data_IF_668600438344
#
_entry.id   IF_668600438344
#
_cell.length_a   1.000
_cell.length_b   1.000
_cell.length_c   1.000
_cell.angle_alpha   90.00
_cell.angle_beta   90.00
_cell.angle_gamma   90.00
#
_symmetry.space_group_name_H-M   'P 1'
#
loop_
_entity.id
_entity.type
_entity.pdbx_description
1 polymer ?
#
# COMPACT_ATOMS: atom_id res chain seq x y z
N UNK A 1 5.37 10.30 15.96
CA UNK A 1 4.08 10.96 15.80
C UNK A 1 4.11 12.09 16.32
N UNK A 2 3.94 12.81 17.05
CA UNK A 2 3.65 13.93 17.53
C UNK A 2 5.42 14.69 17.30
N UNK A 3 6.08 14.00 17.96
CA UNK A 3 7.29 15.17 17.99
C UNK A 3 8.02 15.12 16.74
N UNK A 4 7.86 13.72 15.98
CA UNK A 4 8.76 13.61 14.76
C UNK A 4 7.93 13.34 13.35
N UNK A 5 6.80 13.20 13.76
CA UNK A 5 5.57 13.40 12.31
C UNK A 5 5.55 12.30 11.78
N UNK A 6 6.32 11.07 12.24
CA UNK A 6 5.52 9.89 11.69
C UNK A 6 4.27 9.67 11.89
N UNK A 7 3.87 8.91 10.98
CA UNK A 7 2.35 8.51 9.76
C UNK A 7 2.04 7.05 10.44
N UNK A 8 2.99 6.30 10.19
CA UNK A 8 2.72 4.88 9.70
C UNK A 8 3.90 3.75 10.89
N UNK A 9 3.24 2.70 11.11
CA UNK A 9 4.11 1.48 12.08
C UNK A 9 4.47 0.65 11.23
N UNK A 10 5.45 0.19 11.34
CA UNK A 10 5.47 -1.27 10.48
C UNK A 10 6.11 -2.67 11.46
N UNK A 11 4.86 -3.69 11.44
CA UNK A 11 4.77 -4.98 11.77
C UNK A 11 5.97 -5.73 10.89
N UNK A 12 6.88 -6.41 11.37
CA UNK A 12 7.51 -7.84 10.59
C UNK A 12 7.70 -8.97 11.57
N UNK A 13 6.55 -9.97 11.15
CA UNK A 13 6.62 -10.80 12.30
C UNK A 13 8.09 -11.59 12.43
N UNK A 14 8.30 -12.31 11.12
CA UNK A 14 9.07 -13.07 10.97
C UNK A 14 10.81 -12.45 11.20
N UNK A 15 11.28 -11.28 11.55
CA UNK A 15 12.09 -10.14 12.15
C UNK A 15 12.22 -10.56 13.74
N UNK A 16 10.99 -10.63 14.21
CA UNK A 16 10.46 -10.88 15.44
C UNK A 16 10.22 -12.17 15.70
N UNK A 17 9.96 -13.22 15.28
CA UNK A 17 9.77 -14.41 15.79
C UNK A 17 8.77 -14.46 16.46
N UNK A 18 7.91 -13.99 15.77
CA UNK A 18 6.18 -14.15 16.71
C UNK A 18 5.26 -14.38 15.70
N UNK A 19 4.25 -15.35 15.58
CA UNK A 19 3.12 -15.87 15.00
C UNK A 19 1.93 -14.77 15.86
N UNK A 20 1.40 -14.05 14.42
CA UNK A 20 0.26 -12.80 14.73
C UNK A 20 -0.78 -13.07 15.87
N UNK A 21 -1.49 -14.17 15.12
CA UNK A 21 -2.93 -14.74 15.67
C UNK A 21 -2.69 -15.52 16.78
N UNK A 22 -1.22 -15.79 17.35
CA UNK A 22 -1.41 -16.20 18.94
C UNK A 22 -0.39 -15.27 19.75
N UNK A 23 0.19 -13.93 19.27
CA UNK A 23 0.49 -12.63 20.45
C UNK A 23 -0.29 -12.30 20.04
N UNK A 24 -1.11 -12.02 20.30
CA UNK A 24 -2.79 -11.01 20.47
C UNK A 24 -2.29 -9.50 21.25
N UNK A 25 -1.78 -10.57 22.74
CA UNK A 25 -1.59 -9.82 23.60
C UNK A 25 -0.33 -8.41 23.86
N UNK A 26 0.29 -8.63 22.68
CA UNK A 26 2.01 -8.50 22.20
C UNK A 26 1.74 -6.90 21.12
N UNK A 27 0.33 -7.45 19.84
CA UNK A 27 -0.30 -6.68 19.50
C UNK A 27 -1.07 -5.39 19.42
N UNK A 28 -1.90 -5.78 20.40
CA UNK A 28 -3.47 -4.93 21.47
C UNK A 28 -2.71 -3.58 21.85
N UNK A 29 -1.63 -3.76 22.66
CA UNK A 29 -0.91 -2.08 23.17
C UNK A 29 -0.57 -0.99 22.30
N UNK A 30 0.06 -2.03 20.46
CA UNK A 30 0.60 -0.95 19.93
C UNK A 30 -0.75 -0.53 19.02
N UNK A 31 -1.54 -1.44 18.68
CA UNK A 31 -2.88 -1.36 18.24
C UNK A 31 -4.05 -0.13 18.50
N UNK A 32 -4.00 -0.30 19.93
CA UNK A 32 -5.04 0.84 20.83
C UNK A 32 -4.30 2.22 20.35
N UNK A 33 -2.57 2.48 20.28
CA UNK A 33 -2.10 3.79 19.96
C UNK A 33 -2.04 3.80 18.87
N UNK A 34 -2.25 3.14 18.03
CA UNK A 34 -2.72 3.54 16.42
C UNK A 34 -3.81 3.77 16.45
N UNK A 35 -4.67 3.17 16.94
CA UNK A 35 -6.21 3.35 16.90
C UNK A 35 -6.58 5.31 17.54
N UNK A 36 -5.91 5.23 18.61
CA UNK A 36 -5.97 6.77 19.47
C UNK A 36 -5.55 7.71 18.68
N UNK A 37 -4.21 7.42 17.49
CA UNK A 37 -3.50 8.46 16.90
C UNK A 37 -3.35 8.31 15.68
N UNK A 38 -4.88 7.81 14.79
CA UNK A 38 -4.80 7.63 13.70
C UNK A 38 -3.36 7.08 12.78
N UNK A 39 -2.50 6.19 13.41
CA UNK A 39 -1.37 5.87 12.52
C UNK A 39 -1.43 4.03 12.15
N UNK A 40 -1.49 4.77 10.66
CA UNK A 40 -1.40 3.44 9.16
C UNK A 40 -0.44 2.28 9.84
N UNK A 41 -0.85 1.23 9.96
CA UNK A 41 0.24 -0.11 10.40
C UNK A 41 0.34 -0.41 8.69
N UNK A 42 1.82 -0.95 8.93
CA UNK A 42 2.09 -1.75 7.40
C UNK A 42 2.33 -2.79 8.08
N UNK A 43 1.99 -4.10 7.22
CA UNK A 43 2.47 -5.44 7.75
C UNK A 43 3.09 -5.96 6.93
N UNK A 44 4.27 -6.82 7.02
CA UNK A 44 5.18 -7.39 6.43
C UNK A 44 4.58 -8.64 6.33
N UNK A 45 4.27 -9.50 5.00
CA UNK A 45 3.61 -10.42 4.33
C UNK A 45 4.40 -11.09 3.32
N UNK A 46 4.12 -12.22 3.06
CA UNK A 46 4.63 -13.21 1.90
C UNK A 46 5.55 -14.16 2.51
N UNK A 47 6.09 -14.32 3.24
CA UNK A 47 6.91 -15.42 4.04
C UNK A 47 6.52 -16.13 4.97
N UNK A 48 6.76 -17.46 4.89
CA UNK A 48 6.05 -18.90 6.19
C UNK A 48 7.01 -18.23 6.73
N UNK A 49 7.13 -19.19 8.47
CA UNK A 49 5.92 -19.61 9.04
C UNK A 49 5.11 -17.89 9.74
N UNK A 50 5.92 -16.86 10.20
CA UNK A 50 5.01 -16.16 10.67
C UNK A 50 4.39 -14.63 9.29
N UNK A 51 4.93 -14.70 8.32
CA UNK A 51 3.49 -13.22 7.84
C UNK A 51 3.26 -13.86 6.47
N UNK A 52 2.39 -14.72 7.01
CA UNK A 52 1.03 -15.48 6.35
C UNK A 52 0.05 -14.32 6.32
N UNK A 53 -0.71 -13.47 5.28
CA UNK A 53 -1.52 -12.70 5.49
C UNK A 53 -2.91 -12.57 6.51
N UNK A 54 -3.42 -13.87 6.28
CA UNK A 54 -4.44 -14.62 7.45
C UNK A 54 -4.16 -14.39 8.55
N UNK A 55 -3.17 -14.31 9.30
CA UNK A 55 -2.51 -14.79 10.77
C UNK A 55 -2.94 -12.83 11.13
N UNK A 56 -2.99 -12.14 10.43
CA UNK A 56 -3.06 -10.60 11.21
C UNK A 56 -4.67 -10.41 11.30
N UNK A 57 -5.66 -11.46 10.77
CA UNK A 57 -7.33 -11.46 10.89
C UNK A 57 -7.65 -10.89 11.70
N UNK A 58 -7.05 -11.76 12.88
CA UNK A 58 -7.85 -11.32 14.23
C UNK A 58 -7.61 -9.66 14.65
N UNK A 59 -6.79 -9.25 14.44
CA UNK A 59 -6.14 -8.05 15.20
C UNK A 59 -6.66 -6.77 14.17
N UNK A 60 -7.05 -7.11 12.71
CA UNK A 60 -7.31 -6.60 12.15
C UNK A 60 -9.09 -6.27 12.18
N UNK A 61 -9.72 -7.06 12.22
CA UNK A 61 -11.12 -7.24 13.10
C UNK A 61 -11.17 -7.07 14.38
N UNK A 62 -10.11 -7.14 14.99
CA UNK A 62 -10.34 -6.57 16.65
C UNK A 62 -10.17 -4.85 17.02
N UNK A 63 -9.39 -4.31 15.50
CA UNK A 63 -8.79 -2.50 15.52
C UNK A 63 -9.64 -2.20 14.06
N UNK A 64 -10.71 -2.27 13.89
CA UNK A 64 -11.38 -1.68 12.76
C UNK A 64 -11.16 -0.42 12.36
N UNK A 65 -10.91 0.24 13.23
CA UNK A 65 -10.54 1.98 12.89
C UNK A 65 -9.11 2.02 12.34
N UNK A 66 -8.07 0.74 12.60
CA UNK A 66 -7.10 1.28 12.61
C UNK A 66 -7.01 0.44 10.77
N UNK A 67 -6.04 1.10 9.85
CA UNK A 67 -6.02 1.11 8.99
C UNK A 67 -4.71 0.61 8.89
N UNK A 68 -4.97 -1.00 7.65
CA UNK A 68 -3.69 -1.93 7.47
C UNK A 68 -3.18 -2.20 6.19
N UNK A 69 -1.97 -1.68 6.04
CA UNK A 69 -1.67 -2.16 4.48
C UNK A 69 -1.10 -3.52 4.43
N UNK A 70 -1.45 -4.15 3.63
CA UNK A 70 -0.92 -5.46 3.49
C UNK A 70 0.84 -5.12 2.63
N UNK A 71 1.85 -5.26 2.96
CA UNK A 71 3.24 -5.04 2.99
C UNK A 71 3.22 -6.63 1.55
N UNK A 72 3.71 -6.23 0.40
CA UNK A 72 3.79 -7.26 -0.71
C UNK A 72 3.24 -7.77 -1.08
N UNK A 73 1.68 -7.56 -0.87
CA UNK A 73 0.98 -8.29 -1.40
C UNK A 73 0.58 -9.78 -1.04
N UNK A 74 1.44 -10.07 0.18
CA UNK A 74 1.85 -11.65 0.40
C UNK A 74 2.55 -13.12 -1.11
N UNK A 75 3.43 -11.88 -1.66
CA UNK A 75 4.63 -12.32 -2.68
C UNK A 75 5.57 -13.13 -2.69
N UNK A 76 6.56 -12.69 -1.20
CA UNK A 76 7.67 -12.46 -1.48
C UNK A 76 8.57 -13.87 -1.18
N UNK A 77 7.72 -15.07 -1.15
CA UNK A 77 7.84 -16.61 -1.63
C UNK A 77 7.20 -16.66 -2.50
N UNK A 78 7.64 -16.65 -3.68
CA UNK A 78 6.68 -17.11 -4.99
C UNK A 78 5.33 -17.15 -5.23
N UNK A 79 4.44 -15.80 -4.58
CA UNK A 79 3.12 -15.41 -4.47
C UNK A 79 2.21 -16.57 -3.94
N UNK A 80 2.40 -17.38 -3.13
CA UNK A 80 1.43 -18.01 -2.54
C UNK A 80 0.42 -17.54 -2.06
N UNK A 81 0.22 -16.33 -1.05
CA UNK A 81 -0.32 -15.99 -0.67
C UNK A 81 -1.52 -14.76 -0.98
N UNK A 82 -1.16 -14.32 -2.29
CA UNK A 82 -1.69 -12.77 -3.26
C UNK A 82 -3.29 -13.02 -3.47
N UNK A 83 -3.43 -14.09 -3.11
CA UNK A 83 -5.60 -14.09 -3.39
C UNK A 83 -5.75 -13.87 -1.90
N UNK A 84 -4.82 -14.72 -0.83
CA UNK A 84 -5.20 -14.13 0.64
C UNK A 84 -5.33 -12.54 0.93
N UNK A 85 -4.24 -12.18 0.43
CA UNK A 85 -3.80 -10.61 0.80
C UNK A 85 -5.37 -9.96 0.04
N UNK A 86 -5.66 -10.52 -1.41
CA UNK A 86 -6.45 -9.52 -2.51
C UNK A 86 -8.43 -9.80 -1.57
N UNK A 87 -8.60 -10.94 -1.13
CA UNK A 87 -9.87 -11.25 -0.24
C UNK A 87 -9.73 -10.51 0.84
N UNK A 88 -8.83 -10.20 1.74
CA UNK A 88 -8.74 -9.66 2.72
C UNK A 88 -8.70 -7.72 2.41
N UNK A 89 -7.80 -7.84 1.39
CA UNK A 89 -8.62 -5.94 1.22
C UNK A 89 -10.02 -5.72 0.75
N UNK A 90 -10.65 -6.84 -0.40
CA UNK A 90 -11.81 -6.75 -0.33
C UNK A 90 -13.15 -7.15 0.81
N UNK A 91 -12.66 -7.95 1.46
CA UNK A 91 -13.76 -8.26 2.49
C UNK A 91 -13.69 -7.09 4.13
N UNK A 92 -12.78 -6.42 4.11
CA UNK A 92 -12.19 -5.00 4.81
C UNK A 92 -12.11 -3.95 4.47
N UNK A 93 -12.91 -2.89 4.90
CA UNK A 93 -12.96 -1.51 4.48
C UNK A 93 -11.40 -0.77 5.03
N UNK A 94 -10.80 -1.55 5.80
CA UNK A 94 -9.78 -0.81 6.88
C UNK A 94 -8.41 -1.24 6.11
N UNK A 95 -8.66 -2.24 5.34
CA UNK A 95 -7.24 -3.01 4.50
C UNK A 95 -7.10 -3.07 3.39
N UNK A 96 -5.78 -2.35 2.69
CA UNK A 96 -5.14 -1.98 1.35
C UNK A 96 -4.02 -3.12 1.17
N UNK A 97 -3.75 -2.82 0.04
CA UNK A 97 -2.27 -3.54 -0.46
C UNK A 97 -1.27 -2.70 -1.25
N UNK A 98 -0.23 -3.09 -0.69
CA UNK A 98 1.49 -2.65 -1.54
C UNK A 98 1.38 -2.92 -2.62
N UNK A 99 2.33 -2.60 -3.77
CA UNK A 99 2.51 -2.78 -5.16
C UNK A 99 3.64 -3.61 -4.99
N UNK A 100 4.39 -3.67 -4.36
CA UNK A 100 5.98 -4.34 -3.97
C UNK A 100 6.07 -5.58 -3.85
N UNK A 101 6.53 -6.20 -5.10
CA UNK A 101 6.95 -7.68 -4.78
C UNK A 101 5.37 -8.19 -6.15
N UNK A 102 4.67 -7.65 -5.94
CA UNK A 102 3.20 -8.14 -6.80
C UNK A 102 3.80 -8.19 -7.89
N UNK A 103 3.55 -9.81 -8.68
CA UNK A 103 3.55 -10.03 -10.12
C UNK A 103 2.79 -8.80 -10.54
N UNK A 104 3.41 -8.39 -12.50
CA UNK A 104 2.94 -7.30 -12.99
C UNK A 104 1.10 -7.98 -13.47
N UNK A 105 1.55 -9.12 -13.98
CA UNK A 105 -0.12 -9.80 -14.39
C UNK A 105 -1.42 -9.54 -13.48
N UNK A 106 -1.02 -9.76 -11.97
CA UNK A 106 -2.09 -9.64 -10.53
C UNK A 106 -2.44 -8.26 -10.33
N UNK A 107 -1.27 -7.15 -10.57
CA UNK A 107 -1.75 -5.93 -10.49
C UNK A 107 -2.90 -5.70 -10.94
N UNK A 108 -2.60 -6.15 -12.53
CA UNK A 108 -3.80 -6.08 -13.98
C UNK A 108 -4.96 -6.61 -13.59
N UNK A 109 -5.14 -8.04 -13.11
CA UNK A 109 -5.67 -8.93 -12.34
C UNK A 109 -7.05 -7.98 -11.58
N UNK A 110 -6.02 -7.82 -10.16
CA UNK A 110 -6.66 -7.82 -8.95
C UNK A 110 -7.38 -5.80 -9.56
N UNK A 111 -6.53 -5.50 -9.99
CA UNK A 111 -7.15 -4.22 -10.46
C UNK A 111 -7.98 -3.57 -10.94
N UNK A 112 -8.33 -4.55 -11.90
CA UNK A 112 -10.51 -4.81 -12.13
C UNK A 112 -11.11 -5.07 -11.31
N UNK A 113 -11.18 -5.43 -10.36
CA UNK A 113 -12.13 -6.02 -9.01
C UNK A 113 -12.19 -5.00 -7.73
N UNK A 114 -10.55 -4.98 -7.34
CA UNK A 114 -10.34 -3.85 -6.22
C UNK A 114 -10.75 -2.58 -6.49
N UNK A 115 -11.32 -2.28 -5.25
CA UNK A 115 -11.60 -0.36 -5.14
C UNK A 115 -9.94 0.23 -5.34
N UNK A 116 -10.29 1.45 -6.54
CA UNK A 116 -8.72 1.75 -6.95
C UNK A 116 -7.92 2.18 -5.96
N UNK A 117 -9.14 2.83 -4.72
CA UNK A 117 -8.24 3.28 -3.50
C UNK A 117 -7.61 2.36 -2.70
N UNK A 118 -7.48 1.12 -2.83
CA UNK A 118 -6.93 0.33 -2.20
C UNK A 118 -5.65 -0.44 -2.16
N UNK A 119 -5.10 0.26 -2.97
CA UNK A 119 -3.55 -0.19 -3.47
C UNK A 119 -2.65 1.11 -3.33
N UNK A 120 -1.57 0.84 -2.84
CA UNK A 120 -1.27 1.92 -2.46
C UNK A 120 0.68 1.48 -3.24
N UNK A 121 1.39 2.32 -3.53
CA UNK A 121 2.77 1.86 -4.39
C UNK A 121 3.80 1.62 -3.46
N UNK A 122 4.51 0.80 -3.74
CA UNK A 122 5.44 0.61 -2.65
C UNK A 122 7.33 -0.01 -3.84
N UNK A 123 8.17 -0.15 -3.69
CA UNK A 123 9.20 -0.76 -4.01
C UNK A 123 10.12 -1.64 -3.48
N UNK A 124 10.07 -1.58 -2.15
CA UNK A 124 10.60 -2.37 -1.31
C UNK A 124 12.55 -2.13 -1.60
N UNK A 125 12.62 -0.88 -2.07
CA UNK A 125 14.12 -0.72 -1.89
C UNK A 125 14.78 -1.00 -1.05
N UNK A 126 16.10 -1.32 -0.64
CA UNK A 126 17.07 -1.16 -1.61
C UNK A 126 16.98 -2.89 -2.25
N UNK A 127 15.89 -3.98 -1.49
CA UNK A 127 16.10 -5.11 -2.40
C UNK A 127 15.78 -5.20 -4.09
N UNK A 128 15.22 -4.15 -4.47
CA UNK A 128 14.52 -3.57 -5.47
C UNK A 128 14.92 -2.38 -5.95
N UNK A 129 15.37 -2.46 -7.19
CA UNK A 129 15.13 -1.50 -8.16
C UNK A 129 14.09 -0.70 -8.44
N UNK A 130 13.92 0.66 -8.16
CA UNK A 130 12.65 1.71 -7.87
C UNK A 130 11.97 1.80 -9.18
N UNK A 131 12.72 1.71 -10.50
CA UNK A 131 12.08 2.14 -11.78
C UNK A 131 11.33 0.87 -12.35
N UNK A 132 11.90 -0.26 -11.88
CA UNK A 132 11.20 -1.69 -12.45
C UNK A 132 10.24 -1.82 -11.86
N UNK A 133 9.35 -1.22 -10.07
CA UNK A 133 8.27 -1.38 -9.80
C UNK A 133 7.40 -0.25 -10.45
N UNK A 134 7.62 1.05 -10.54
CA UNK A 134 7.27 1.94 -11.47
C UNK A 134 6.50 1.59 -12.65
N UNK A 135 7.32 1.02 -13.86
CA UNK A 135 6.96 0.52 -14.86
C UNK A 135 6.23 -0.78 -15.01
N UNK A 136 6.32 -1.60 -13.60
CA UNK A 136 4.95 -2.74 -13.44
C UNK A 136 3.80 -1.84 -12.72
N UNK A 137 3.91 -1.06 -12.63
CA UNK A 137 2.26 -0.25 -12.21
C UNK A 137 1.86 0.90 -13.41
N UNK A 138 3.19 1.26 -14.28
CA UNK A 138 2.63 1.84 -15.39
C UNK A 138 1.67 1.46 -16.57
N UNK A 139 2.02 0.01 -16.34
CA UNK A 139 1.40 -1.16 -17.49
C UNK A 139 -0.29 -1.16 -17.40
N UNK A 140 -0.70 -0.04 -16.07
CA UNK A 140 -2.16 -0.48 -15.88
C UNK A 140 -2.70 0.63 -17.11
N UNK A 141 -1.55 1.60 -17.36
CA UNK A 141 -2.07 2.65 -18.55
C UNK A 141 -2.31 2.01 -19.86
N UNK A 142 -1.63 1.17 -20.02
CA UNK A 142 -1.54 0.23 -21.56
C UNK A 142 -2.81 -0.39 -21.98
N UNK A 143 -2.45 -0.65 -23.56
CA UNK A 143 -3.76 -1.53 -24.11
C UNK A 143 -4.42 -2.73 -23.28
N UNK A 144 -5.55 -3.03 -23.00
CA UNK A 144 -5.99 -4.20 -22.27
C UNK A 144 -5.91 -5.12 -23.85
N UNK A 145 -5.06 -7.08 -23.11
CA UNK A 145 -5.33 -7.49 -22.00
C UNK A 145 -4.25 -7.24 -21.06
N UNK A 146 -2.98 -6.78 -21.81
CA UNK A 146 -1.71 -6.52 -20.37
C UNK A 146 -1.70 -5.15 -19.85
N UNK A 147 -2.65 -3.82 -20.14
CA UNK A 147 -2.88 -3.09 -19.15
C UNK A 147 -4.46 -2.87 -18.75
N UNK A 148 -4.67 -1.75 -18.52
CA UNK A 148 -6.55 -1.52 -18.05
C UNK A 148 -6.62 -0.16 -18.80
N UNK A 149 -6.57 0.38 -19.93
CA UNK A 149 -6.39 1.58 -20.56
C UNK A 149 -6.67 2.71 -19.36
N UNK A 150 -6.06 2.24 -18.12
CA UNK A 150 -6.12 3.37 -17.21
C UNK A 150 -5.24 4.87 -17.34
N UNK A 151 -6.26 6.07 -17.25
CA UNK A 151 -5.42 7.37 -17.65
C UNK A 151 -4.09 7.65 -16.68
N UNK A 152 -3.34 8.43 -17.01
CA UNK A 152 -2.58 9.15 -16.28
C UNK A 152 -2.80 9.60 -14.96
N UNK A 153 -4.13 10.43 -15.16
CA UNK A 153 -4.81 11.10 -13.72
C UNK A 153 -5.04 9.31 -12.36
N UNK A 154 -5.56 8.49 -13.77
CA UNK A 154 -5.88 7.05 -12.31
C UNK A 154 -4.50 6.57 -12.33
N UNK A 155 -3.59 6.37 -12.68
CA UNK A 155 -1.92 5.99 -12.07
C UNK A 155 -1.65 6.70 -11.03
N UNK A 156 -1.66 8.33 -11.10
CA UNK A 156 -1.23 8.93 -10.17
C UNK A 156 -2.06 8.80 -8.84
N UNK A 157 -3.19 8.26 -8.60
CA UNK A 157 -4.02 7.72 -7.59
C UNK A 157 -3.13 6.64 -7.10
N UNK A 158 -2.49 5.61 -7.83
CA UNK A 158 -1.85 4.23 -7.43
C UNK A 158 -0.75 5.00 -6.99
N UNK A 159 0.15 5.62 -7.42
CA UNK A 159 1.84 6.17 -7.39
C UNK A 159 1.86 6.85 -5.93
N UNK A 160 0.74 7.75 -5.86
CA UNK A 160 1.06 8.57 -4.63
C UNK A 160 -0.61 9.11 -3.92
N UNK A 161 -1.43 9.05 -4.70
CA UNK A 161 -2.51 10.01 -3.65
C UNK A 161 -3.17 9.31 -2.99
N UNK A 162 -3.37 7.61 -2.89
CA UNK A 162 -3.39 6.64 -2.20
C UNK A 162 -3.15 6.60 -0.92
N UNK A 163 -1.57 6.63 -1.16
CA UNK A 163 -1.06 6.75 0.35
C UNK A 163 -0.94 8.08 0.83
N UNK A 164 -1.35 9.39 0.55
CA UNK A 164 -1.35 10.31 1.03
C UNK A 164 -2.36 10.78 1.41
N UNK A 165 -3.81 10.15 0.65
CA UNK A 165 -5.10 10.33 1.41
C UNK A 165 -5.11 9.75 2.38
N UNK A 166 -4.58 8.35 2.49
CA UNK A 166 -4.19 7.15 3.85
C UNK A 166 -3.58 7.88 5.10
N UNK A 167 -2.38 8.70 4.56
CA UNK A 167 -1.91 9.29 6.10
C UNK A 167 -2.12 10.48 6.02
N UNK A 168 -3.49 10.80 5.84
CA UNK A 168 -4.07 12.43 6.44
C UNK A 168 -2.81 13.39 5.51
N UNK A 169 -2.31 12.79 4.38
CA UNK A 169 -1.58 14.19 3.21
C UNK A 169 -2.58 14.77 2.39
N UNK A 170 -2.68 15.86 1.74
CA UNK A 170 -3.47 16.79 0.67
C UNK A 170 -2.48 16.25 -0.42
N UNK A 171 -3.85 15.48 -1.15
CA UNK A 171 -3.21 14.98 -2.72
C UNK A 171 -2.92 16.32 -3.45
N UNK A 172 -1.76 16.26 -3.89
CA UNK A 172 -1.56 17.20 -5.47
C UNK A 172 -2.37 16.88 -6.73
N UNK A 173 -3.20 17.81 -6.99
CA UNK A 173 -3.66 17.64 -8.34
C UNK A 173 -2.64 17.34 -9.52
N UNK A 174 -3.09 16.42 -10.11
CA UNK A 174 -1.84 16.22 -11.40
C UNK A 174 -1.66 17.69 -12.46
N UNK A 175 -0.91 18.31 -13.10
CA UNK A 175 -0.29 18.79 -14.24
C UNK A 175 -1.91 19.07 -14.63
N UNK A 176 -2.10 19.99 -15.66
CA UNK A 176 -2.95 19.82 -16.38
C UNK A 176 -2.76 19.87 -17.92
N UNK A 177 -1.30 19.59 -17.72
CA UNK A 177 -0.57 20.07 -19.48
C UNK A 177 0.83 19.82 -19.10
N UNK A 178 1.59 18.98 -19.99
CA UNK A 178 3.11 19.09 -19.79
C UNK A 178 3.86 20.23 -20.14
N UNK A 179 3.48 21.28 -19.92
CA UNK A 179 3.67 22.61 -19.94
C UNK A 179 3.36 23.51 -18.35
N UNK A 180 2.44 22.68 -18.08
CA UNK A 180 1.88 22.93 -16.80
C UNK A 180 3.19 22.03 -15.76
N UNK A 181 3.17 20.78 -16.04
CA UNK A 181 4.19 20.04 -15.42
C UNK A 181 5.69 20.64 -15.59
N UNK A 182 6.19 21.21 -16.48
CA UNK A 182 7.30 21.61 -17.12
C UNK A 182 7.75 22.88 -15.95
N UNK A 183 6.71 23.87 -16.14
CA UNK A 183 6.35 25.03 -14.93
C UNK A 183 6.76 24.65 -13.62
N UNK A 184 6.10 23.31 -13.27
CA UNK A 184 5.71 23.08 -11.79
C UNK A 184 6.94 22.57 -11.20
N UNK A 185 7.74 21.76 -12.31
CA UNK A 185 8.91 21.19 -12.14
C UNK A 185 10.13 22.32 -12.30
N UNK A 186 9.91 23.31 -12.75
CA UNK A 186 11.32 24.64 -13.12
C UNK A 186 11.13 25.24 -11.94
N UNK A 187 9.69 25.59 -11.51
CA UNK A 187 9.62 26.73 -10.03
C UNK A 187 9.39 26.25 -8.72
N UNK A 188 9.60 24.56 -8.67
CA UNK A 188 9.89 23.70 -7.81
C UNK A 188 8.13 23.95 -6.95
N UNK A 189 7.21 23.99 -7.48
CA UNK A 189 5.69 23.97 -6.96
C UNK A 189 5.37 22.59 -7.63
N UNK A 190 6.17 21.64 -8.10
CA UNK A 190 5.37 20.44 -7.90
C UNK A 190 5.75 19.24 -6.69
N UNK A 191 4.90 19.11 -6.24
CA UNK A 191 4.50 18.52 -4.82
C UNK A 191 3.87 19.25 -3.56
N UNK A 192 3.77 20.56 -3.99
CA UNK A 192 3.03 21.44 -3.13
C UNK A 192 1.44 21.33 -2.96
N UNK A 193 1.37 20.78 -1.70
CA UNK A 193 -0.10 20.76 -1.71
C UNK A 193 -1.14 21.74 -2.11
N UNK A 194 -1.85 21.99 -3.10
CA UNK A 194 -3.28 23.58 -3.57
C UNK A 194 -4.07 23.14 -2.32
N UNK A 195 -3.38 24.55 -1.56
CA UNK A 195 -4.53 25.56 -0.98
C UNK A 195 -5.93 25.21 -1.20
#
# INVERSE_FOLDING_TARGET
>A
VKEYGFKMLKLHANMHAYRPDRALDWLRPAMRKCDELGVVVLIHTGDGPYSIPTQFYPIIREFTNVNFVIGHFGVQTGGVYCFEAFWMIMDSPNVYGESGWLLQSRIVEFAKEMPRDRLVFGTDSPPNDPGMWLTHLEVLCHDAPQGLNASEDQLEDYMGNNVARLVGITPTAPPASVEDAKQQLADGSYGTPIA
#
